data_IF_656261431562
#
_entry.id   IF_656261431562
#
_cell.length_a   1.000
_cell.length_b   1.000
_cell.length_c   1.000
_cell.angle_alpha   90.00
_cell.angle_beta   90.00
_cell.angle_gamma   90.00
#
_symmetry.space_group_name_H-M   'P 1'
#
loop_
_entity.id
_entity.type
_entity.pdbx_description
1 polymer ?
#
# COMPACT_ATOMS: atom_id res chain seq x y z
N UNK A 1 12.84 -12.57 12.80
CA UNK A 1 11.44 -13.13 11.65
C UNK A 1 10.59 -12.09 11.05
N UNK A 2 10.18 -11.51 11.87
CA UNK A 2 9.57 -9.93 11.57
C UNK A 2 9.31 -9.55 9.82
N UNK A 3 10.59 -8.98 9.81
CA UNK A 3 11.37 -8.37 8.30
C UNK A 3 10.70 -9.50 7.00
N UNK A 4 11.24 -10.18 7.10
CA UNK A 4 10.97 -11.10 5.75
C UNK A 4 9.61 -11.77 5.50
N UNK A 5 9.14 -11.73 6.68
CA UNK A 5 7.57 -12.49 6.48
C UNK A 5 6.88 -10.88 5.83
N UNK A 6 6.95 -9.53 5.67
CA UNK A 6 6.81 -8.96 5.37
C UNK A 6 7.21 -8.63 3.92
N UNK A 7 7.71 -8.77 3.28
CA UNK A 7 8.37 -8.88 2.12
C UNK A 7 7.72 -9.97 1.32
N UNK A 8 7.51 -11.06 1.68
CA UNK A 8 6.84 -12.76 1.15
C UNK A 8 5.30 -11.79 1.01
N UNK A 9 4.53 -11.25 1.52
CA UNK A 9 3.18 -10.68 1.66
C UNK A 9 3.17 -9.46 0.84
N UNK A 10 4.06 -8.83 0.15
CA UNK A 10 3.64 -7.82 -1.06
C UNK A 10 2.98 -8.08 -1.97
N UNK A 11 1.97 -6.96 -2.38
CA UNK A 11 1.65 -7.45 -3.93
C UNK A 11 2.49 -6.78 -4.95
N UNK A 12 2.91 -7.52 -5.82
CA UNK A 12 4.11 -6.69 -6.59
C UNK A 12 2.81 -6.05 -7.64
N UNK A 13 2.04 -6.89 -8.50
CA UNK A 13 0.92 -6.18 -9.52
C UNK A 13 0.32 -5.27 -9.16
N UNK A 14 -0.07 -5.21 -7.47
CA UNK A 14 -1.26 -4.05 -6.65
C UNK A 14 -0.50 -2.81 -6.42
N UNK A 15 0.86 -2.83 -5.90
CA UNK A 15 2.26 -2.37 -5.67
C UNK A 15 2.14 -1.37 -7.11
N UNK A 16 2.72 -1.86 -8.37
CA UNK A 16 2.54 -1.00 -9.33
C UNK A 16 1.67 -0.37 -10.19
N UNK A 17 0.40 -0.89 -10.08
CA UNK A 17 -1.23 -0.57 -10.58
C UNK A 17 -1.27 1.08 -10.05
N UNK A 18 -1.20 0.45 -8.23
CA UNK A 18 -1.05 1.91 -7.32
C UNK A 18 -0.52 2.78 -7.77
N UNK A 19 1.09 2.39 -7.82
CA UNK A 19 2.05 3.80 -7.76
C UNK A 19 1.77 4.32 -9.37
N UNK A 20 1.41 3.21 -10.44
CA UNK A 20 1.74 4.04 -11.61
C UNK A 20 -0.05 5.05 -11.71
N UNK A 21 -1.30 4.74 -11.24
CA UNK A 21 -2.02 5.44 -10.94
C UNK A 21 -2.26 6.28 -10.38
N UNK A 22 -0.98 6.88 -9.12
CA UNK A 22 -0.86 8.10 -8.63
C UNK A 22 0.40 8.80 -8.90
N UNK A 23 1.08 8.14 -9.49
CA UNK A 23 2.90 8.87 -9.48
C UNK A 23 3.04 9.03 -10.75
N UNK A 24 2.65 7.71 -11.60
CA UNK A 24 2.54 8.03 -13.13
C UNK A 24 3.78 6.94 -12.99
N UNK A 25 4.91 7.19 -14.30
CA UNK A 25 5.79 6.48 -14.60
C UNK A 25 7.36 6.38 -13.06
N UNK A 26 6.91 7.43 -12.81
CA UNK A 26 8.33 7.71 -11.27
C UNK A 26 8.05 6.65 -10.32
N UNK A 27 6.41 6.34 -9.86
CA UNK A 27 6.05 5.40 -9.02
C UNK A 27 6.35 3.97 -9.66
N UNK A 28 6.38 3.75 -10.65
CA UNK A 28 6.77 2.17 -11.14
C UNK A 28 8.21 2.12 -10.91
N UNK A 29 9.49 3.09 -10.79
CA UNK A 29 10.60 2.91 -10.62
C UNK A 29 10.98 3.19 -9.33
N UNK A 30 10.09 3.89 -8.87
CA UNK A 30 10.75 4.19 -7.09
C UNK A 30 8.71 3.87 -6.47
N UNK A 31 8.84 2.82 -5.90
CA UNK A 31 7.31 2.74 -5.54
C UNK A 31 7.41 2.94 -4.41
N UNK A 32 6.63 3.87 -3.92
CA UNK A 32 6.35 4.75 -2.45
C UNK A 32 5.11 3.97 -1.60
N UNK A 33 3.90 3.44 -2.36
CA UNK A 33 2.67 2.83 -1.74
C UNK A 33 2.84 1.48 -2.17
N UNK A 34 3.15 0.89 -0.82
CA UNK A 34 3.94 -0.61 -0.67
C UNK A 34 2.29 -1.37 -0.67
N UNK A 35 1.85 -2.12 -1.19
CA UNK A 35 0.42 -3.08 -0.76
C UNK A 35 0.44 -4.30 -0.57
N UNK A 36 0.19 -5.15 -0.03
CA UNK A 36 -0.03 -6.64 0.79
C UNK A 36 -0.74 -7.06 -0.07
N UNK A 37 -0.54 -8.54 -0.38
CA UNK A 37 -1.44 -9.49 -0.97
C UNK A 37 -2.98 -9.43 -0.75
N UNK A 38 -2.91 -9.54 0.51
CA UNK A 38 -4.64 -9.39 1.11
C UNK A 38 -5.23 -8.08 1.37
N UNK A 39 -4.74 -7.16 -0.12
CA UNK A 39 -5.33 -5.94 -0.12
C UNK A 39 -6.58 -6.06 -1.49
N UNK A 40 -7.31 -5.91 -1.10
CA UNK A 40 -8.67 -5.50 -1.67
C UNK A 40 -8.42 -4.11 -2.49
N UNK A 41 -8.24 -3.57 -3.81
CA UNK A 41 -8.59 -2.54 -4.08
C UNK A 41 -9.92 -2.12 -4.81
N UNK A 42 -10.55 -0.85 -4.05
CA UNK A 42 -12.13 -0.86 -4.75
C UNK A 42 -12.04 0.09 -5.38
N UNK A 43 -11.63 1.72 -5.14
CA UNK A 43 -11.50 2.55 -5.54
C UNK A 43 -10.02 3.32 -5.77
N UNK A 44 -9.98 3.98 -6.94
CA UNK A 44 -8.69 4.38 -7.17
C UNK A 44 -8.60 5.90 -8.06
N UNK A 45 -9.84 6.69 -7.93
CA UNK A 45 -10.72 7.31 -8.35
C UNK A 45 -9.46 8.86 -7.77
N UNK A 46 -9.52 9.20 -6.57
CA UNK A 46 -9.03 9.98 -6.20
C UNK A 46 -7.50 10.02 -6.42
N UNK A 47 -6.78 11.33 -5.50
CA UNK A 47 -5.34 11.40 -5.39
C UNK A 47 -4.60 11.36 -4.29
N UNK A 48 -3.07 11.10 -4.49
CA UNK A 48 -2.14 10.73 -3.43
C UNK A 48 -1.04 11.52 -3.58
N UNK A 49 -0.62 12.54 -2.63
CA UNK A 49 -0.18 13.39 -2.65
C UNK A 49 1.26 12.89 -1.39
N UNK A 50 2.70 12.89 -1.74
CA UNK A 50 3.53 12.81 -0.57
C UNK A 50 4.65 13.65 -0.45
N UNK A 51 4.77 14.45 -0.10
CA UNK A 51 5.37 15.69 0.25
C UNK A 51 6.98 15.18 0.08
N UNK A 52 7.47 14.23 0.33
CA UNK A 52 9.11 13.46 0.51
C UNK A 52 8.87 11.53 -0.51
N UNK A 53 9.03 11.95 -1.23
CA UNK A 53 9.64 10.59 -2.38
C UNK A 53 10.19 9.27 -2.04
N UNK A 54 11.05 9.66 -0.58
CA UNK A 54 12.27 8.67 0.05
C UNK A 54 11.20 7.96 0.99
N UNK A 55 9.86 8.67 1.37
CA UNK A 55 8.86 8.24 2.24
C UNK A 55 7.74 6.96 1.72
N UNK A 56 7.37 5.98 2.43
CA UNK A 56 7.15 4.70 2.11
C UNK A 56 5.68 4.75 2.89
N UNK A 57 4.75 4.22 2.42
CA UNK A 57 3.27 3.94 2.88
C UNK A 57 2.89 2.40 2.18
N UNK A 58 3.38 2.11 3.77
CA UNK A 58 2.94 0.17 3.64
C UNK A 58 1.06 0.26 4.00
N UNK A 59 0.52 -0.88 3.00
CA UNK A 59 -1.10 -1.16 3.39
C UNK A 59 -1.42 -2.35 3.03
N UNK A 60 -1.94 -2.51 4.07
CA UNK A 60 -2.67 -3.73 4.43
C UNK A 60 -1.98 -5.11 5.19
N UNK A 61 -0.82 -4.72 5.83
CA UNK A 61 0.23 -5.43 6.31
C UNK A 61 -0.11 -5.61 8.15
N UNK A 62 -1.41 -6.24 8.37
CA UNK A 62 -1.76 -6.56 9.07
C UNK A 62 -1.40 -7.77 9.77
N UNK A 63 -0.91 -8.00 11.25
CA UNK A 63 -0.16 -9.07 11.88
C UNK A 63 -1.12 -9.31 13.35
N UNK A 64 -2.64 -9.27 13.39
CA UNK A 64 -3.15 -9.64 14.40
C UNK A 64 -2.98 -11.03 14.49
N UNK A 65 -2.48 -12.26 15.82
CA UNK A 65 -2.67 -13.07 16.02
C UNK A 65 -4.19 -14.00 16.12
N UNK A 66 -4.82 -13.64 16.43
CA UNK A 66 -6.46 -13.97 17.12
C UNK A 66 -6.87 -13.67 15.73
N UNK A 67 -6.87 -13.31 14.79
CA UNK A 67 -7.74 -13.61 13.59
C UNK A 67 -6.93 -14.67 12.15
N UNK A 68 -7.93 -15.06 11.58
CA UNK A 68 -7.28 -16.21 10.40
C UNK A 68 -7.36 -15.26 9.32
N UNK A 69 -5.58 -15.40 9.09
CA UNK A 69 -4.94 -13.95 8.26
C UNK A 69 -5.59 -14.49 6.33
N UNK A 70 -6.28 -15.41 5.81
CA UNK A 70 -7.08 -16.35 4.90
C UNK A 70 -7.94 -15.24 4.79
N UNK A 71 -8.56 -15.02 5.88
CA UNK A 71 -9.40 -14.29 5.49
C UNK A 71 -9.54 -12.63 5.69
N UNK A 72 -8.70 -12.23 6.86
CA UNK A 72 -8.63 -11.02 6.78
C UNK A 72 -8.15 -10.15 5.60
N UNK A 73 -8.67 -8.90 5.40
CA UNK A 73 -8.53 -8.04 4.19
C UNK A 73 -8.56 -6.75 4.59
N UNK A 74 -7.45 -5.98 4.10
CA UNK A 74 -8.07 -4.34 3.74
C UNK A 74 -8.29 -4.28 2.40
N UNK A 75 -9.10 -3.29 2.51
CA UNK A 75 -9.28 -2.42 1.52
C UNK A 75 -9.34 -0.77 1.05
N UNK A 76 -8.51 -0.93 0.08
CA UNK A 76 -8.27 0.28 -0.25
C UNK A 76 -9.37 1.08 -1.11
N UNK A 77 -9.80 2.33 -0.72
CA UNK A 77 -11.17 2.91 -1.20
C UNK A 77 -10.69 4.13 -1.22
N UNK A 78 -10.14 4.73 -2.03
CA UNK A 78 -9.59 5.89 -2.27
C UNK A 78 -10.71 6.74 -3.65
N UNK A 79 -11.33 7.90 -3.28
CA UNK A 79 -12.54 8.46 -3.69
C UNK A 79 -11.59 10.33 -3.33
N UNK A 80 -11.11 10.63 -2.35
CA UNK A 80 -10.41 11.72 -2.20
C UNK A 80 -9.59 12.01 -2.46
N UNK A 81 -8.76 12.48 -1.40
CA UNK A 81 -7.29 13.70 -1.60
C UNK A 81 -6.68 12.61 0.12
N UNK A 82 -5.37 12.01 -0.63
CA UNK A 82 -4.49 11.60 0.50
C UNK A 82 -3.45 12.47 0.23
N UNK A 83 -3.29 12.45 1.58
CA UNK A 83 -1.89 13.73 2.03
C UNK A 83 -0.54 13.24 3.05
N UNK A 84 0.31 12.73 2.15
CA UNK A 84 1.17 12.23 3.36
C UNK A 84 2.68 12.58 3.35
N UNK A 85 2.86 13.80 4.81
CA UNK A 85 3.74 14.16 4.89
C UNK A 85 5.68 13.27 5.41
N UNK A 86 4.64 12.24 6.03
CA UNK A 86 5.80 11.01 6.06
C UNK A 86 5.89 9.54 5.88
N UNK A 87 6.49 8.89 6.40
CA UNK A 87 6.11 7.24 6.15
C UNK A 87 4.72 6.81 6.97
N UNK A 88 4.02 6.40 6.29
CA UNK A 88 2.85 5.77 7.27
C UNK A 88 2.42 4.07 6.69
N UNK A 89 2.14 3.46 8.23
CA UNK A 89 1.93 2.21 8.09
C UNK A 89 -0.11 1.99 8.23
N UNK A 90 -0.54 1.44 7.57
CA UNK A 90 -2.02 1.40 7.65
C UNK A 90 -2.29 -0.26 7.34
N UNK A 91 -3.34 -0.79 7.74
CA UNK A 91 -3.13 -2.75 8.43
C UNK A 91 -3.99 -2.71 9.75
#
# INVERSE_FOLDING_TARGET
MRRIKKVLSISISKTLLVNYRYFGWEGLVNPIIIISKNTKLKRLSGNVFVKNKKCRVYFGFVDVGIFDKKYERSIWDNNGIFQFEGSAHFG
#
